data_IF_114708875523
#
_entry.id   IF_114708875523
#
_cell.length_a   1.000
_cell.length_b   1.000
_cell.length_c   1.000
_cell.angle_alpha   90.00
_cell.angle_beta   90.00
_cell.angle_gamma   90.00
#
_symmetry.space_group_name_H-M   'P 1'
#
loop_
_entity.id
_entity.type
_entity.pdbx_description
1 polymer ?
#
# COMPACT_ATOMS: atom_id res chain seq x y z
N UNK A 1 6.67 26.67 -29.26
CA UNK A 1 6.70 26.42 -27.72
C UNK A 1 5.00 25.60 -27.12
N UNK A 2 4.92 24.88 -26.97
CA UNK A 2 3.66 23.90 -26.70
C UNK A 2 3.44 23.98 -25.32
N UNK A 3 2.13 24.33 -24.74
CA UNK A 3 1.74 24.66 -23.30
C UNK A 3 2.22 23.24 -22.68
N UNK A 4 2.92 22.84 -21.53
CA UNK A 4 3.15 22.19 -20.56
C UNK A 4 1.63 22.20 -20.16
N UNK A 5 1.36 20.57 -20.32
CA UNK A 5 -0.17 19.73 -20.05
C UNK A 5 -0.23 19.49 -18.83
N UNK A 6 -1.64 20.29 -18.02
CA UNK A 6 -1.85 19.95 -16.48
C UNK A 6 -2.24 18.23 -16.18
N UNK A 7 -1.20 16.91 -16.80
CA UNK A 7 -1.07 16.43 -16.50
C UNK A 7 0.37 15.90 -15.48
N UNK A 8 1.21 16.93 -15.23
CA UNK A 8 2.31 17.18 -14.72
C UNK A 8 2.14 17.28 -12.81
N UNK A 9 1.07 17.90 -12.78
CA UNK A 9 0.48 18.01 -11.18
C UNK A 9 0.32 16.43 -10.75
N UNK A 10 1.02 16.20 -10.05
CA UNK A 10 0.74 15.37 -8.73
C UNK A 10 0.50 15.35 -7.39
N UNK A 11 -0.03 17.02 -7.59
CA UNK A 11 -0.72 17.65 -6.53
C UNK A 11 -1.93 16.94 -6.66
N UNK A 12 -2.50 15.92 -6.89
CA UNK A 12 -4.16 14.87 -6.81
C UNK A 12 -3.50 13.81 -5.47
N UNK A 13 -2.15 13.45 -5.57
CA UNK A 13 -1.75 12.74 -4.87
C UNK A 13 -1.67 13.28 -3.34
N UNK A 14 -1.52 14.27 -3.29
CA UNK A 14 -1.37 15.23 -1.91
C UNK A 14 -2.54 15.78 -1.70
N UNK A 15 -3.82 16.45 -2.40
CA UNK A 15 -4.62 17.11 -2.05
C UNK A 15 -5.85 16.10 -1.65
N UNK A 16 -5.63 15.80 -0.70
CA UNK A 16 -6.82 15.09 0.54
C UNK A 16 -6.94 15.87 1.37
N UNK A 17 -7.12 17.64 0.93
CA UNK A 17 -7.36 18.29 1.98
C UNK A 17 -8.21 18.71 2.83
N UNK A 18 -9.48 17.91 2.73
CA UNK A 18 -10.58 18.35 2.97
C UNK A 18 -11.57 17.08 3.90
N UNK A 19 -10.59 15.81 3.79
CA UNK A 19 -10.82 14.72 4.99
C UNK A 19 -9.79 14.23 5.63
N UNK A 20 -9.82 13.60 7.00
CA UNK A 20 -8.59 12.86 7.72
C UNK A 20 -8.23 11.62 6.36
N UNK A 21 -7.42 11.86 5.76
CA UNK A 21 -6.61 10.96 5.15
C UNK A 21 -6.05 9.93 6.47
N UNK A 22 -6.02 8.54 6.24
CA UNK A 22 -5.07 7.50 7.72
C UNK A 22 -4.03 7.60 7.61
N UNK A 23 -3.45 8.18 6.02
CA UNK A 23 -1.93 8.76 5.74
C UNK A 23 -1.83 9.34 6.97
N UNK A 24 -0.45 8.93 7.87
CA UNK A 24 -0.13 10.48 8.50
C UNK A 24 0.30 11.23 7.76
N UNK A 25 0.43 12.49 8.54
CA UNK A 25 0.73 13.63 8.17
C UNK A 25 1.66 14.24 8.28
N UNK A 26 2.34 15.25 7.67
CA UNK A 26 3.67 15.71 7.80
C UNK A 26 3.18 16.53 9.53
N UNK A 27 2.12 16.95 10.29
CA UNK A 27 2.18 17.03 11.46
C UNK A 27 2.88 16.06 12.67
N UNK A 28 1.74 15.08 12.38
CA UNK A 28 1.88 13.72 13.05
C UNK A 28 3.20 12.90 12.80
N UNK A 29 4.19 12.95 11.62
CA UNK A 29 5.67 13.12 11.66
C UNK A 29 6.44 13.54 12.21
N UNK A 30 6.61 14.24 12.38
CA UNK A 30 6.85 15.42 13.21
C UNK A 30 7.05 15.28 14.76
N UNK A 31 5.83 14.84 15.33
CA UNK A 31 5.35 14.57 16.69
C UNK A 31 5.83 12.83 16.33
N UNK A 32 5.94 11.82 15.63
CA UNK A 32 6.00 10.87 15.88
C UNK A 32 8.14 10.52 15.80
N UNK A 33 8.82 11.55 14.80
CA UNK A 33 9.98 11.60 14.96
C UNK A 33 10.75 12.22 16.36
N UNK A 34 9.75 12.60 17.21
CA UNK A 34 10.15 13.40 17.87
C UNK A 34 10.14 12.19 19.81
N UNK A 35 9.41 11.12 18.79
CA UNK A 35 8.55 10.32 20.30
C UNK A 35 9.47 8.38 20.26
N UNK A 36 10.45 8.31 18.77
CA UNK A 36 11.50 7.54 18.56
C UNK A 36 12.63 7.40 18.88
N UNK A 37 12.98 6.62 18.38
CA UNK A 37 14.73 5.93 18.41
C UNK A 37 14.87 5.78 17.27
N UNK A 38 15.91 6.91 16.97
CA UNK A 38 15.94 6.76 15.36
C UNK A 38 17.66 6.21 15.39
N UNK A 39 18.51 5.77 14.50
CA UNK A 39 19.56 5.15 14.11
C UNK A 39 20.05 6.83 13.38
N UNK A 40 21.51 7.23 13.04
CA UNK A 40 21.80 7.75 12.45
C UNK A 40 21.42 8.28 11.19
N UNK A 41 21.29 9.47 10.52
CA UNK A 41 21.17 9.64 9.46
C UNK A 41 21.76 9.27 8.17
N UNK A 42 21.41 8.43 7.23
CA UNK A 42 22.26 7.46 5.92
C UNK A 42 21.54 8.23 4.37
N UNK A 43 22.81 7.98 3.50
CA UNK A 43 21.89 8.18 2.19
C UNK A 43 20.99 7.16 1.68
N UNK A 44 20.30 7.61 1.30
CA UNK A 44 19.43 6.62 0.18
C UNK A 44 19.05 6.72 -0.96
N UNK A 45 18.84 6.26 -2.15
CA UNK A 45 18.05 6.46 -3.32
C UNK A 45 17.01 5.73 -3.36
N UNK A 46 15.90 6.42 -3.23
CA UNK A 46 14.31 5.77 -3.11
C UNK A 46 14.13 6.21 -4.79
N UNK A 47 13.20 4.60 -5.02
CA UNK A 47 12.72 4.12 -6.42
C UNK A 47 11.48 4.09 -6.51
N UNK A 48 10.81 5.08 -7.90
CA UNK A 48 9.53 5.10 -8.25
C UNK A 48 9.44 4.63 -9.18
N UNK A 49 8.74 3.41 -9.01
CA UNK A 49 8.13 2.79 -10.44
C UNK A 49 6.95 3.93 -11.16
N UNK A 50 7.49 3.89 -12.69
CA UNK A 50 6.54 4.25 -13.42
C UNK A 50 5.70 3.41 -14.58
N UNK A 51 4.90 3.09 -14.12
CA UNK A 51 3.52 1.95 -14.54
C UNK A 51 3.40 2.41 -16.26
N UNK A 52 2.76 3.87 -15.99
CA UNK A 52 3.03 4.13 -17.64
C UNK A 52 3.82 3.83 -18.62
N UNK A 53 5.39 4.47 -18.19
CA UNK A 53 6.56 4.59 -18.93
C UNK A 53 7.34 3.31 -18.59
N UNK A 54 6.98 2.15 -17.95
CA UNK A 54 7.64 1.33 -17.55
C UNK A 54 8.79 1.20 -17.12
N UNK A 55 9.31 1.75 -16.31
CA UNK A 55 10.85 2.71 -15.86
C UNK A 55 10.53 3.05 -14.83
N UNK A 56 11.90 2.98 -13.79
CA UNK A 56 12.19 3.29 -12.34
C UNK A 56 13.02 4.80 -12.62
N UNK A 57 11.97 5.87 -11.91
CA UNK A 57 12.74 6.99 -11.39
C UNK A 57 13.31 7.32 -10.24
N UNK A 58 14.82 7.69 -10.13
CA UNK A 58 15.22 7.70 -9.20
C UNK A 58 15.51 8.74 -8.54
N UNK A 59 15.78 9.43 -7.14
CA UNK A 59 15.84 10.23 -5.94
C UNK A 59 16.00 9.71 -5.13
N UNK A 60 17.71 10.16 -5.27
CA UNK A 60 18.84 10.54 -3.79
C UNK A 60 18.15 12.04 -2.95
N UNK A 61 18.11 10.88 -1.48
CA UNK A 61 17.74 11.35 0.17
C UNK A 61 18.46 11.26 0.81
N UNK A 62 18.21 11.80 2.40
CA UNK A 62 18.59 11.13 3.47
C UNK A 62 17.87 10.88 4.30
N UNK A 63 17.54 9.54 4.86
CA UNK A 63 16.13 8.45 5.59
C UNK A 63 17.44 8.60 7.02
N UNK A 64 16.48 8.74 8.08
CA UNK A 64 16.99 7.90 9.48
C UNK A 64 15.68 6.64 9.33
N UNK A 65 16.21 5.52 9.88
CA UNK A 65 15.18 3.98 9.91
C UNK A 65 15.52 3.95 11.80
N UNK A 66 14.09 3.66 12.48
CA UNK A 66 13.96 3.35 13.55
C UNK A 66 14.71 2.17 14.26
N UNK A 67 15.38 2.24 15.50
CA UNK A 67 16.05 1.10 16.03
C UNK A 67 15.56 -0.11 16.34
N UNK A 68 13.95 0.01 16.85
CA UNK A 68 12.81 -1.06 16.86
C UNK A 68 12.02 -1.44 15.79
N UNK A 69 12.11 -2.81 16.09
CA UNK A 69 11.13 -3.30 15.20
C UNK A 69 9.69 -3.11 15.98
N UNK A 70 8.71 -2.24 15.80
CA UNK A 70 7.32 -1.87 15.58
C UNK A 70 6.38 -3.28 15.86
N UNK A 71 6.63 -4.05 14.56
CA UNK A 71 5.43 -5.46 14.66
C UNK A 71 6.60 -6.13 13.60
N UNK A 72 5.92 -7.27 13.47
CA UNK A 72 6.19 -8.30 12.22
C UNK A 72 5.06 -9.30 12.33
N UNK A 73 4.63 -9.35 11.14
CA UNK A 73 4.22 -10.41 10.04
C UNK A 73 4.77 -11.89 9.81
N UNK A 74 3.80 -12.78 8.98
CA UNK A 74 4.90 -14.19 8.80
C UNK A 74 6.08 -13.85 7.63
N UNK A 75 5.90 -12.81 6.83
CA UNK A 75 6.68 -12.39 6.18
C UNK A 75 7.68 -11.23 5.99
N UNK A 76 6.99 -10.30 7.07
CA UNK A 76 8.25 -9.35 7.19
C UNK A 76 8.20 -8.40 8.54
N UNK A 77 9.55 -8.21 8.79
CA UNK A 77 9.68 -6.86 10.44
C UNK A 77 9.08 -5.73 9.66
N UNK A 78 8.36 -4.84 10.55
CA UNK A 78 7.98 -3.30 10.15
C UNK A 78 8.65 -2.64 11.43
N UNK A 79 9.22 -1.57 10.23
CA UNK A 79 9.77 -0.46 11.24
C UNK A 79 9.49 1.26 10.69
N UNK A 80 9.95 1.76 11.13
CA UNK A 80 9.60 3.10 10.91
C UNK A 80 10.95 3.85 10.14
N UNK A 81 10.40 4.45 9.18
CA UNK A 81 11.69 5.37 8.54
C UNK A 81 11.19 6.82 8.07
N UNK A 82 12.12 7.10 8.72
CA UNK A 82 11.90 8.91 8.00
C UNK A 82 12.87 9.36 7.40
N UNK A 83 12.09 10.05 6.18
CA UNK A 83 12.19 10.79 5.21
C UNK A 83 12.71 12.00 5.22
N UNK A 84 14.29 12.74 5.41
CA UNK A 84 14.37 13.67 5.96
C UNK A 84 14.25 15.26 5.34
N UNK A 85 14.31 14.90 3.31
CA UNK A 85 13.88 16.05 2.39
C UNK A 85 12.89 15.60 2.45
N UNK A 86 11.57 14.47 2.26
CA UNK A 86 10.45 15.03 2.72
C UNK A 86 9.15 15.05 3.92
N UNK A 87 10.24 14.85 5.25
CA UNK A 87 10.07 15.28 6.17
C UNK A 87 8.24 14.32 6.63
N UNK A 88 8.72 13.09 6.20
CA UNK A 88 7.82 12.10 6.07
C UNK A 88 7.59 11.19 6.74
N UNK A 89 7.23 10.48 7.57
CA UNK A 89 7.36 8.73 8.16
C UNK A 89 6.94 7.59 7.41
N UNK A 90 7.30 6.74 6.52
CA UNK A 90 6.86 5.80 6.32
C UNK A 90 7.09 3.73 7.41
N UNK A 91 6.79 3.37 6.44
CA UNK A 91 6.40 2.14 7.65
C UNK A 91 7.77 1.00 6.38
N UNK A 92 8.84 0.57 6.93
CA UNK A 92 9.94 -0.12 6.46
C UNK A 92 9.92 -0.99 6.43
N UNK A 93 9.20 -2.05 5.35
CA UNK A 93 9.22 -3.70 5.33
C UNK A 93 10.18 -4.28 5.02
N UNK A 94 10.82 -4.97 6.09
CA UNK A 94 12.04 -5.78 6.34
C UNK A 94 12.27 -7.46 5.73
N UNK A 95 12.36 -8.51 5.13
CA UNK A 95 12.03 -9.51 4.92
C UNK A 95 12.55 -10.49 6.76
N UNK A 96 11.38 -11.61 6.51
CA UNK A 96 12.34 -12.47 7.56
C UNK A 96 12.88 -13.77 6.79
N UNK A 97 13.41 -14.16 7.36
CA UNK A 97 14.44 -15.19 6.99
C UNK A 97 14.45 -15.69 6.04
N UNK A 98 13.99 -16.69 5.20
CA UNK A 98 14.18 -17.59 3.75
C UNK A 98 13.53 -16.45 2.96
N UNK A 99 11.90 -15.53 3.05
CA UNK A 99 11.46 -14.77 2.02
C UNK A 99 12.39 -13.54 1.72
N UNK A 100 13.56 -14.46 0.49
CA UNK A 100 14.39 -12.27 -0.34
C UNK A 100 13.46 -11.78 -0.13
N UNK A 101 14.34 -10.38 0.22
CA UNK A 101 12.74 -9.05 -0.03
C UNK A 101 13.10 -8.98 -1.41
N UNK A 102 12.00 -9.46 -1.92
CA UNK A 102 11.89 -8.68 -3.37
C UNK A 102 11.13 -7.93 -3.48
N UNK A 103 11.70 -6.52 -2.98
CA UNK A 103 10.80 -4.82 -3.44
C UNK A 103 10.16 -4.47 -4.73
N UNK A 104 11.41 -4.76 -5.39
CA UNK A 104 11.48 -4.45 -6.42
C UNK A 104 9.68 -5.09 -7.53
N UNK A 105 9.76 -6.70 -7.14
CA UNK A 105 8.57 -7.07 -7.73
C UNK A 105 7.37 -6.47 -6.98
N UNK A 106 7.61 -6.43 -5.10
CA UNK A 106 6.16 -5.74 -5.04
C UNK A 106 5.60 -4.54 -4.98
N UNK A 107 6.52 -3.99 -5.29
CA UNK A 107 6.40 -1.90 -5.56
C UNK A 107 5.83 -2.41 -7.29
N UNK A 108 5.98 -3.36 -7.92
CA UNK A 108 5.40 -3.02 -9.65
C UNK A 108 3.96 -4.03 -9.23
N UNK A 109 3.88 -4.47 -8.61
CA UNK A 109 2.61 -5.41 -8.10
C UNK A 109 1.42 -4.04 -7.96
N UNK A 110 2.05 -3.52 -6.57
CA UNK A 110 1.28 -2.83 -6.11
C UNK A 110 0.82 -1.17 -6.90
N UNK A 111 1.95 -1.21 -7.80
CA UNK A 111 1.70 0.20 -8.69
C UNK A 111 0.85 -0.53 -10.25
N UNK A 112 0.92 -1.49 -10.49
CA UNK A 112 -0.36 -2.10 -11.28
C UNK A 112 -1.60 -2.31 -10.28
N UNK A 113 -1.65 -2.65 -9.38
CA UNK A 113 -3.07 -2.19 -8.57
C UNK A 113 -3.65 -1.33 -8.64
N UNK A 114 -2.87 -0.32 -8.20
CA UNK A 114 -2.97 1.39 -8.00
C UNK A 114 -3.33 1.96 -9.65
N UNK A 115 -3.48 1.52 -10.57
CA UNK A 115 -3.67 1.96 -11.66
C UNK A 115 -5.14 1.28 -11.99
N UNK A 116 -5.36 0.09 -11.73
CA UNK A 116 -6.35 -0.37 -11.96
C UNK A 116 -7.67 -0.16 -11.26
N UNK A 117 -6.98 0.19 -9.92
CA UNK A 117 -8.10 0.99 -8.70
C UNK A 117 -8.51 2.47 -8.94
N UNK A 118 -7.61 3.17 -9.66
CA UNK A 118 -8.12 4.52 -10.41
C UNK A 118 -8.89 4.15 -11.77
N UNK A 119 -9.11 3.30 -12.33
CA UNK A 119 -9.78 2.62 -13.49
C UNK A 119 -11.43 2.35 -12.68
N UNK A 120 -11.19 1.39 -11.81
CA UNK A 120 -12.31 0.83 -10.74
C UNK A 120 -13.33 2.29 -10.23
N UNK A 121 -12.81 3.21 -9.74
CA UNK A 121 -13.06 4.18 -9.08
C UNK A 121 -13.42 5.64 -10.35
N UNK A 122 -13.48 5.09 -11.29
CA UNK A 122 -13.47 5.87 -12.38
C UNK A 122 -15.51 5.45 -12.90
N UNK A 123 -15.32 4.28 -13.20
CA UNK A 123 -16.66 3.72 -13.09
C UNK A 123 -17.69 4.15 -12.17
N UNK A 124 -17.81 4.64 -11.13
CA UNK A 124 -18.62 5.26 -9.83
C UNK A 124 -19.09 4.05 -8.76
N UNK A 125 -17.73 2.84 -8.59
CA UNK A 125 -18.51 2.57 -7.62
C UNK A 125 -18.87 2.83 -6.29
N UNK A 126 -20.01 2.31 -5.58
CA UNK A 126 -20.28 2.90 -3.78
C UNK A 126 -19.54 3.01 -3.03
N UNK A 127 -18.37 2.03 -3.56
CA UNK A 127 -17.10 2.11 -2.23
C UNK A 127 -16.01 2.29 -3.41
N UNK A 128 -15.30 3.08 -3.16
CA UNK A 128 -14.11 3.27 -3.65
C UNK A 128 -12.72 2.40 -3.16
N UNK A 129 -11.82 1.87 -3.99
CA UNK A 129 -10.45 1.42 -3.45
C UNK A 129 -9.35 2.52 -3.89
N UNK A 130 -8.54 2.12 -2.31
CA UNK A 130 -7.39 3.00 -2.55
C UNK A 130 -5.96 2.17 -2.45
N UNK A 131 -5.34 1.66 -3.02
CA UNK A 131 -4.48 1.04 -3.18
C UNK A 131 -3.13 1.79 -2.41
N UNK A 132 -2.74 1.67 -1.47
CA UNK A 132 -1.37 2.57 -0.80
C UNK A 132 0.04 2.53 -1.99
N UNK A 133 0.78 3.49 -2.04
CA UNK A 133 1.92 3.72 -2.80
C UNK A 133 2.37 3.18 -2.17
N UNK A 134 3.93 2.39 -3.10
CA UNK A 134 4.79 1.70 -2.18
C UNK A 134 6.00 1.90 -3.24
N UNK A 135 7.29 1.98 -2.24
CA UNK A 135 8.47 2.61 -3.16
C UNK A 135 9.41 1.81 -2.44
N UNK A 136 10.35 1.40 -3.33
CA UNK A 136 11.88 0.93 -3.11
C UNK A 136 12.98 2.14 -2.81
N UNK A 137 13.72 1.51 -1.55
CA UNK A 137 14.83 2.56 -0.81
C UNK A 137 15.85 1.65 -0.80
N UNK A 138 17.19 2.39 -1.40
CA UNK A 138 18.22 1.60 -1.42
C UNK A 138 19.63 2.03 -0.57
N UNK A 139 19.29 1.84 1.08
CA UNK A 139 19.75 2.41 1.82
C UNK A 139 21.51 2.26 1.84
N UNK A 140 22.12 3.40 1.26
CA UNK A 140 23.68 3.71 1.08
C UNK A 140 24.91 3.50 1.89
N UNK A 141 25.69 2.22 2.04
CA UNK A 141 26.65 2.46 3.05
C UNK A 141 26.34 1.55 3.96
N UNK A 142 25.52 0.90 3.85
CA UNK A 142 25.16 -0.51 4.31
C UNK A 142 25.68 -1.61 3.58
N UNK A 143 25.67 -2.95 4.49
CA UNK A 143 26.35 -3.81 3.84
C UNK A 143 25.21 -4.38 2.32
N UNK A 144 26.17 -4.48 0.94
CA UNK A 144 25.12 -4.50 -0.11
C UNK A 144 24.18 -3.84 -0.55
N UNK A 145 24.51 -2.24 0.31
CA UNK A 145 23.46 -1.76 -0.14
C UNK A 145 21.52 -2.01 -0.28
N UNK A 146 20.85 -2.49 1.27
CA UNK A 146 19.99 -3.39 0.52
C UNK A 146 18.50 -2.57 0.35
N UNK A 147 18.45 -3.52 -0.32
CA UNK A 147 16.92 -2.56 -1.17
C UNK A 147 15.66 -3.22 -0.29
N UNK A 148 15.03 -2.20 0.28
CA UNK A 148 14.21 -2.41 1.32
C UNK A 148 12.71 -1.46 0.61
N UNK A 149 11.49 -2.11 0.91
CA UNK A 149 9.88 -1.72 0.62
C UNK A 149 9.70 -1.07 2.11
N UNK A 150 9.17 -0.04 1.55
CA UNK A 150 8.37 1.10 1.93
C UNK A 150 7.15 1.84 1.62
N UNK A 151 6.41 1.93 2.86
CA UNK A 151 4.86 2.71 2.35
C UNK A 151 4.72 3.68 3.38
N UNK A 152 3.51 4.30 3.08
CA UNK A 152 3.02 5.57 4.08
C UNK A 152 2.57 5.13 5.29
N UNK A 153 2.81 5.70 6.26
CA UNK A 153 2.28 5.02 7.72
C UNK A 153 0.72 5.57 7.69
N UNK A 154 0.12 3.98 8.28
CA UNK A 154 -1.29 4.60 7.92
C UNK A 154 -1.05 4.60 9.92
N UNK A 155 -2.08 5.82 10.16
CA UNK A 155 -2.38 5.99 11.62
C UNK A 155 -4.06 5.89 11.75
N UNK A 156 -3.61 4.28 12.14
CA UNK A 156 -5.51 3.81 12.50
C UNK A 156 -5.29 2.17 13.10
N UNK A 157 -6.47 1.18 12.92
CA UNK A 157 -6.81 0.25 13.39
C UNK A 157 -6.24 -0.65 11.89
N UNK A 158 -5.55 -1.89 11.77
CA UNK A 158 -4.90 -2.85 10.89
C UNK A 158 -5.84 -3.72 10.98
N UNK A 159 -6.27 -4.01 10.27
CA UNK A 159 -7.26 -5.37 9.85
C UNK A 159 -7.52 -5.72 8.90
N UNK A 160 -6.72 -6.99 8.38
CA UNK A 160 -7.48 -8.10 7.42
C UNK A 160 -8.57 -8.55 7.15
N UNK A 161 -9.59 -8.50 6.24
CA UNK A 161 -10.72 -8.86 6.17
C UNK A 161 -10.71 -10.60 5.68
N UNK A 162 -11.06 -11.30 6.76
CA UNK A 162 -11.08 -12.90 6.33
C UNK A 162 -12.90 -13.01 5.52
N UNK A 163 -12.90 -13.21 4.82
CA UNK A 163 -13.94 -13.71 3.84
C UNK A 163 -14.95 -14.65 4.49
N UNK A 164 -14.22 -15.63 5.46
CA UNK A 164 -14.82 -16.59 6.34
C UNK A 164 -15.04 -16.21 7.65
N UNK A 165 -14.59 -14.88 8.12
CA UNK A 165 -14.94 -14.60 9.40
C UNK A 165 -16.53 -13.51 9.37
N UNK A 166 -16.98 -14.18 10.34
CA UNK A 166 -18.55 -13.77 10.95
C UNK A 166 -18.07 -12.53 12.06
N UNK A 167 -16.67 -12.33 12.15
CA UNK A 167 -17.00 -11.75 13.47
C UNK A 167 -16.83 -9.97 12.79
N UNK A 168 -17.96 -9.27 13.71
CA UNK A 168 -17.85 -7.68 14.02
C UNK A 168 -16.51 -7.40 14.44
N UNK A 169 -15.68 -6.56 13.41
CA UNK A 169 -14.31 -6.18 13.85
C UNK A 169 -14.75 -5.32 15.88
N UNK A 170 -13.60 -5.39 16.32
CA UNK A 170 -13.09 -5.05 17.41
C UNK A 170 -13.08 -2.96 17.31
N UNK A 171 -12.71 -2.61 16.10
CA UNK A 171 -12.18 -1.18 15.70
C UNK A 171 -13.45 -0.77 15.67
N UNK A 172 -14.59 -1.68 15.35
CA UNK A 172 -15.77 -0.62 15.65
C UNK A 172 -16.22 -0.39 16.53
N UNK A 173 -15.90 -0.23 17.63
CA UNK A 173 -16.76 -0.27 19.48
C UNK A 173 -17.76 0.65 19.39
N UNK A 174 -17.51 2.38 18.59
CA UNK A 174 -18.85 3.01 18.20
C UNK A 174 -20.32 2.82 17.59
N UNK A 175 -20.57 2.03 16.71
CA UNK A 175 -21.41 1.28 16.12
C UNK A 175 -21.75 0.05 16.66
N UNK A 176 -23.44 -0.23 16.20
CA UNK A 176 -24.08 -1.25 16.64
C UNK A 176 -23.65 -2.33 16.20
N UNK A 177 -23.81 -3.50 16.54
CA UNK A 177 -23.20 -5.06 15.86
C UNK A 177 -23.72 -5.05 14.08
N UNK A 178 -25.03 -4.53 14.64
CA UNK A 178 -25.59 -4.54 12.99
C UNK A 178 -25.05 -3.80 11.87
N UNK A 179 -24.87 -2.25 12.21
CA UNK A 179 -24.41 -1.32 11.45
C UNK A 179 -22.48 -1.89 11.13
N UNK A 180 -22.14 -2.20 12.23
CA UNK A 180 -21.23 -3.10 11.96
C UNK A 180 -20.62 -3.97 10.57
N UNK A 181 -21.88 -5.29 10.87
CA UNK A 181 -22.48 -5.85 9.89
C UNK A 181 -22.45 -5.25 8.31
N UNK A 182 -23.49 -4.53 8.24
CA UNK A 182 -23.66 -3.86 6.96
C UNK A 182 -22.54 -3.30 6.35
N UNK A 183 -21.51 -2.37 7.06
CA UNK A 183 -20.08 -2.35 6.79
C UNK A 183 -19.18 -3.17 6.47
N UNK A 184 -19.12 -4.10 7.42
CA UNK A 184 -18.35 -5.33 6.11
C UNK A 184 -18.87 -5.84 5.42
N UNK A 185 -20.22 -6.46 5.27
CA UNK A 185 -20.68 -6.70 3.90
C UNK A 185 -20.51 -6.02 2.30
N UNK A 186 -20.80 -4.96 2.66
CA UNK A 186 -20.68 -3.51 1.65
C UNK A 186 -18.87 -3.48 1.35
N UNK A 187 -18.10 -3.84 2.50
CA UNK A 187 -16.48 -3.94 2.00
C UNK A 187 -15.84 -5.13 1.31
N UNK A 188 -16.76 -6.42 1.48
CA UNK A 188 -15.99 -7.59 1.15
C UNK A 188 -17.00 -7.44 -0.20
N UNK A 189 -18.39 -6.78 -0.31
CA UNK A 189 -19.28 -6.59 -1.63
C UNK A 189 -18.04 -5.86 -2.88
N UNK A 190 -16.94 -4.91 -2.16
CA UNK A 190 -16.63 -4.01 -3.15
C UNK A 190 -15.35 -4.68 -3.54
N UNK A 191 -14.62 -5.74 -2.31
CA UNK A 191 -13.32 -6.36 -2.96
C UNK A 191 -13.97 -6.84 -4.03
N UNK A 192 -14.83 -8.04 -3.77
CA UNK A 192 -15.13 -9.17 -4.89
C UNK A 192 -15.49 -8.35 -6.60
N UNK A 193 -16.61 -7.30 -6.26
CA UNK A 193 -16.55 -6.31 -7.54
C UNK A 193 -15.05 -5.84 -7.83
N UNK A 194 -14.19 -5.33 -7.40
CA UNK A 194 -12.91 -5.00 -7.70
C UNK A 194 -12.10 -6.29 -8.20
N UNK A 195 -12.03 -7.06 -7.72
CA UNK A 195 -11.07 -8.46 -8.46
C UNK A 195 -11.88 -8.89 -9.66
N UNK A 196 -13.24 -9.16 -9.63
CA UNK A 196 -13.77 -9.61 -10.86
C UNK A 196 -14.01 -8.27 -11.78
N UNK A 197 -13.82 -6.71 -11.80
CA UNK A 197 -12.84 -5.77 -12.54
C UNK A 197 -11.97 -5.90 -12.77
N UNK A 198 -10.89 -6.34 -12.37
CA UNK A 198 -9.60 -6.84 -12.79
C UNK A 198 -9.27 -7.76 -13.57
N UNK A 199 -10.36 -8.88 -13.31
CA UNK A 199 -10.04 -10.02 -14.48
C UNK A 199 -10.72 -9.10 -15.51
N UNK A 200 -12.14 -8.85 -15.79
CA UNK A 200 -12.40 -8.22 -17.08
C UNK A 200 -11.09 -6.85 -17.52
N UNK A 201 -10.86 -6.39 -16.89
CA UNK A 201 -9.95 -5.19 -17.38
C UNK A 201 -8.81 -5.42 -18.04
N UNK A 202 -8.24 -6.59 -17.59
CA UNK A 202 -6.90 -7.39 -17.93
C UNK A 202 -7.28 -8.70 -19.66
N UNK A 203 -8.47 -8.07 -19.99
CA UNK A 203 -8.93 -9.57 -20.39
C UNK A 203 -8.74 -10.92 -20.09
N UNK A 204 -9.00 -11.25 -19.04
CA UNK A 204 -9.15 -12.63 -18.35
C UNK A 204 -7.27 -12.65 -18.16
N UNK A 205 -6.41 -11.83 -18.00
CA UNK A 205 -5.06 -12.33 -18.51
C UNK A 205 -4.33 -12.47 -16.25
N UNK A 206 -5.14 -11.38 -15.65
CA UNK A 206 -5.10 -11.47 -14.19
C UNK A 206 -5.93 -11.27 -13.54
N UNK A 207 -6.02 -11.33 -11.92
CA UNK A 207 -7.00 -11.28 -11.19
C UNK A 207 -5.96 -10.48 -9.96
N UNK A 208 -6.38 -9.36 -9.18
CA UNK A 208 -5.39 -8.83 -8.58
C UNK A 208 -6.54 -9.47 -7.02
N UNK A 209 -5.58 -9.59 -6.20
CA UNK A 209 -6.46 -10.57 -4.90
C UNK A 209 -5.65 -10.06 -3.81
N UNK A 210 -6.20 -10.70 -2.59
CA UNK A 210 -5.51 -10.80 -0.91
C UNK A 210 -5.37 -9.49 -0.30
N UNK A 211 -6.46 -8.28 -0.92
CA UNK A 211 -6.04 -7.51 0.13
C UNK A 211 -5.74 -7.34 1.60
N UNK A 212 -4.45 -6.71 2.02
CA UNK A 212 -4.37 -6.31 3.59
C UNK A 212 -5.10 -4.84 3.42
N UNK A 213 -5.89 -4.74 4.77
CA UNK A 213 -7.01 -3.38 4.65
C UNK A 213 -6.29 -2.57 6.25
N UNK A 214 -6.16 -1.13 5.43
CA UNK A 214 -6.09 -0.07 6.47
C UNK A 214 -7.16 0.71 7.13
N UNK A 215 -6.73 1.12 7.84
CA UNK A 215 -7.78 2.69 8.18
C UNK A 215 -8.84 2.44 9.51
N UNK A 216 -9.47 3.76 10.32
CA UNK A 216 -10.81 3.76 10.80
C UNK A 216 -11.83 3.38 9.91
N UNK A 217 -12.74 2.94 10.57
CA UNK A 217 -14.10 2.94 10.33
C UNK A 217 -14.85 4.19 10.67
N UNK A 218 -14.81 4.94 9.47
CA UNK A 218 -16.03 6.28 10.06
C UNK A 218 -16.55 6.49 7.97
N UNK A 219 -17.53 6.14 8.20
CA UNK A 219 -18.66 6.86 6.99
C UNK A 219 -17.65 7.15 5.48
N UNK A 220 -16.89 6.26 5.49
CA UNK A 220 -16.29 6.66 4.34
C UNK A 220 -16.50 5.82 2.86
N UNK A 221 -16.84 6.21 2.48
CA UNK A 221 -16.64 5.42 0.88
C UNK A 221 -15.59 5.04 0.16
N UNK A 222 -14.46 4.79 1.21
CA UNK A 222 -13.02 4.60 0.73
C UNK A 222 -12.43 3.75 1.53
N UNK A 223 -12.01 2.38 0.95
CA UNK A 223 -11.08 1.83 1.51
C UNK A 223 -9.70 1.89 1.16
N UNK A 224 -8.84 1.71 1.71
CA UNK A 224 -7.30 1.67 1.89
C UNK A 224 -6.99 0.27 1.97
N UNK A 225 -6.28 -0.40 0.78
CA UNK A 225 -5.51 -1.58 0.65
C UNK A 225 -3.82 -1.11 0.90
N UNK A 226 -3.61 -2.57 1.16
CA UNK A 226 -1.65 -2.57 1.15
C UNK A 226 -1.33 -4.27 0.57
N UNK A 227 -0.33 -4.47 -0.05
CA UNK A 227 0.39 -5.57 -0.05
C UNK A 227 -0.48 -6.47 -1.38
N UNK A 228 -1.02 -5.78 -2.22
CA UNK A 228 -2.17 -6.89 -3.23
C UNK A 228 -1.05 -8.03 -3.88
N UNK A 229 -1.83 -8.92 -3.69
CA UNK A 229 -1.29 -10.04 -4.62
C UNK A 229 -1.92 -10.07 -5.92
N UNK A 230 -1.27 -10.63 -6.94
CA UNK A 230 -2.64 -11.33 -8.23
C UNK A 230 -2.05 -12.73 -8.83
N UNK A 231 -2.90 -13.32 -9.08
CA UNK A 231 -2.79 -14.30 -10.05
C UNK A 231 -3.05 -14.15 -11.77
N UNK A 232 -1.90 -14.63 -12.30
CA UNK A 232 -2.01 -14.04 -13.93
C UNK A 232 -1.73 -15.88 -14.54
N UNK A 233 -2.42 -15.85 -15.87
CA UNK A 233 -2.51 -17.01 -16.81
C UNK A 233 -1.01 -17.43 -16.25
N UNK A 234 -0.58 -17.10 -16.85
CA UNK A 234 1.34 -17.25 -16.99
C UNK A 234 2.23 -17.66 -15.55
N UNK A 235 1.26 -16.90 -14.65
CA UNK A 235 2.30 -17.49 -13.69
C UNK A 235 3.91 -16.09 -13.42
N UNK A 236 3.49 -15.04 -13.81
CA UNK A 236 4.54 -14.08 -13.56
C UNK A 236 3.96 -13.38 -12.33
N UNK A 237 2.86 -13.36 -11.82
CA UNK A 237 3.04 -12.45 -10.20
C UNK A 237 3.96 -12.96 -9.25
N UNK A 238 5.00 -13.22 -9.27
CA UNK A 238 5.82 -13.57 -8.03
C UNK A 238 5.61 -14.77 -7.38
N UNK A 239 6.01 -14.54 -6.07
CA UNK A 239 5.88 -15.86 -5.05
C UNK A 239 4.45 -16.96 -4.83
N UNK A 240 3.36 -15.46 -4.77
CA UNK A 240 2.44 -15.84 -4.51
C UNK A 240 1.24 -15.91 -5.30
N UNK A 241 1.05 -15.92 -6.65
CA UNK A 241 0.76 -16.38 -7.97
C UNK A 241 0.76 -17.83 -8.09
N UNK A 242 -0.28 -18.42 -7.79
CA UNK A 242 -0.63 -20.00 -7.84
C UNK A 242 -1.17 -20.41 -9.33
N UNK A 243 -1.17 -19.41 -10.39
CA UNK A 243 -1.30 -19.08 -12.16
C UNK A 243 -2.99 -19.30 -11.94
N UNK A 244 -3.49 -20.17 -13.31
CA UNK A 244 -4.49 -20.69 -13.63
C UNK A 244 -5.28 -21.33 -12.63
N UNK A 245 -4.49 -22.41 -11.30
CA UNK A 245 -4.92 -22.95 -10.06
C UNK A 245 -5.76 -21.71 -9.51
N UNK A 246 -5.05 -20.23 -9.02
CA UNK A 246 -5.86 -19.39 -8.32
C UNK A 246 -7.16 -18.85 -8.64
N UNK A 247 -7.18 -18.97 -10.24
CA UNK A 247 -7.63 -17.82 -10.62
C UNK A 247 -9.05 -18.92 -10.81
N UNK A 248 -8.71 -20.05 -10.86
CA UNK A 248 -10.00 -21.04 -11.04
C UNK A 248 -10.91 -21.32 -9.78
N UNK A 249 -10.13 -20.52 -8.71
CA UNK A 249 -10.28 -21.32 -6.87
C UNK A 249 -11.29 -20.49 -6.40
#
# INVERSE_FOLDING_TARGET
MRPVSKRDDLSWLFNIRNRPSPICTSNDAVKIFHSCEWEEPEAADRLIWDAENCSWNQKSTTVRVMRKVLGSGKKYGCMLMYDVLEQMVYVLKAGLGIYENNAFDSVRTQSMASNVAIKYNEEGPTMKIHILPCWVYILKGRDRNPAIRTEPLIVGPYCKIDPRSDVADASLSNLSIEQQRQHYLAELEAINLFELFSYHESDHQFIIWNPLRLGEHGSSSVVYWTEPSYFSVDGAGGTFDSGLSGLNA
#
